data_IF_977977618593
#
_entry.id   IF_977977618593
#
_cell.length_a   1.000
_cell.length_b   1.000
_cell.length_c   1.000
_cell.angle_alpha   90.00
_cell.angle_beta   90.00
_cell.angle_gamma   90.00
#
_symmetry.space_group_name_H-M   'P 1'
#
loop_
_entity.id
_entity.type
_entity.pdbx_description
1 polymer ?
#
# COMPACT_ATOMS: atom_id res chain seq x y z
N UNK A 1 -5.84 18.26 1.40
CA UNK A 1 -6.63 17.14 2.39
C UNK A 1 -7.40 16.35 1.46
N UNK A 2 -7.86 16.65 -0.16
CA UNK A 2 -8.60 15.63 -0.52
C UNK A 2 -7.84 14.69 -1.41
N UNK A 3 -6.21 14.69 -1.95
CA UNK A 3 -5.59 14.19 -2.34
C UNK A 3 -4.95 12.62 -1.20
N UNK A 4 -5.00 13.27 -0.14
CA UNK A 4 -4.66 12.05 0.83
C UNK A 4 -5.30 11.44 1.56
N UNK A 5 -6.80 11.53 1.48
CA UNK A 5 -8.14 10.67 1.25
C UNK A 5 -8.34 9.62 0.18
N UNK A 6 -7.35 10.61 -0.91
CA UNK A 6 -7.81 9.98 -2.15
C UNK A 6 -6.58 8.42 -2.14
N UNK A 7 -5.36 8.90 -2.11
CA UNK A 7 -4.85 8.01 -1.60
C UNK A 7 -4.52 6.89 -0.94
N UNK A 8 -5.44 7.30 0.46
CA UNK A 8 -5.41 6.18 1.08
C UNK A 8 -6.52 4.87 0.72
N UNK A 9 -7.58 5.80 0.09
CA UNK A 9 -8.83 4.87 -0.42
C UNK A 9 -8.76 4.27 -1.97
N UNK A 10 -7.18 4.69 -2.16
CA UNK A 10 -6.37 3.27 -3.58
C UNK A 10 -5.89 2.42 -2.83
N UNK A 11 -4.67 3.12 -1.88
CA UNK A 11 -4.23 1.29 -1.43
C UNK A 11 -5.18 0.54 -0.51
N UNK A 12 -6.15 0.97 -0.04
CA UNK A 12 -7.24 0.13 0.64
C UNK A 12 -7.67 -0.80 -0.51
N UNK A 13 -8.22 -0.25 -1.90
CA UNK A 13 -8.75 -0.92 -3.20
C UNK A 13 -7.77 -1.64 -3.35
N UNK A 14 -6.88 -1.56 -3.66
CA UNK A 14 -5.35 -2.14 -3.95
C UNK A 14 -5.43 -3.73 -3.03
N UNK A 15 -5.19 -3.21 -1.51
CA UNK A 15 -5.29 -4.81 -0.89
C UNK A 15 -6.70 -5.32 -0.58
N UNK A 16 -7.63 -4.62 -0.74
CA UNK A 16 -8.89 -5.54 -0.79
C UNK A 16 -9.49 -6.22 -2.15
N UNK A 17 -8.39 -5.88 -3.11
CA UNK A 17 -8.54 -6.80 -4.37
C UNK A 17 -7.60 -7.76 -4.35
N UNK A 18 -6.57 -7.99 -3.46
CA UNK A 18 -5.43 -9.01 -3.67
C UNK A 18 -5.92 -9.86 -2.16
N UNK A 19 -6.08 -9.46 -1.78
CA UNK A 19 -6.60 -10.29 -0.25
C UNK A 19 -8.14 -10.69 0.11
N UNK A 20 -9.15 -9.90 -0.97
CA UNK A 20 -9.91 -10.09 -0.69
C UNK A 20 -10.73 -10.15 1.06
N UNK A 21 -10.08 -8.37 1.90
CA UNK A 21 -10.52 -8.02 2.94
C UNK A 21 -11.56 -7.35 2.69
N UNK A 22 -12.45 -7.02 4.22
CA UNK A 22 -13.29 -5.72 4.23
C UNK A 22 -12.16 -4.33 4.53
N UNK A 23 -12.58 -3.00 3.96
CA UNK A 23 -12.47 -1.67 4.24
C UNK A 23 -11.23 -1.42 5.43
N UNK A 24 -12.11 -1.99 6.43
CA UNK A 24 -11.43 -1.88 8.26
C UNK A 24 -10.35 -2.37 8.01
N UNK A 25 -10.15 -4.08 7.57
CA UNK A 25 -8.79 -4.82 7.58
C UNK A 25 -7.64 -3.90 7.01
N UNK A 26 -8.14 -3.73 5.52
CA UNK A 26 -7.13 -3.01 4.34
C UNK A 26 -6.54 -1.72 5.15
N UNK A 27 -7.55 -0.85 5.95
CA UNK A 27 -6.96 0.24 6.65
C UNK A 27 -5.74 -0.01 7.87
N UNK A 28 -6.50 -1.18 8.49
CA UNK A 28 -5.32 -1.32 10.10
C UNK A 28 -4.03 -2.46 9.67
N UNK A 29 -4.19 -3.00 7.84
CA UNK A 29 -2.62 -3.00 7.65
C UNK A 29 -2.10 -2.40 7.24
N UNK A 30 -2.57 -0.98 6.85
CA UNK A 30 -1.72 -0.02 6.20
C UNK A 30 -0.91 0.52 7.28
N UNK A 31 -1.75 0.33 8.72
CA UNK A 31 -1.36 0.95 9.63
C UNK A 31 -0.40 0.61 10.79
N UNK A 32 -0.73 -1.00 10.14
CA UNK A 32 0.48 -1.99 10.95
C UNK A 32 1.64 -1.83 10.32
N UNK A 33 1.66 -1.68 8.68
CA UNK A 33 2.76 -1.98 7.79
C UNK A 33 3.76 0.13 8.28
N UNK A 34 2.89 0.93 8.24
CA UNK A 34 3.54 2.29 8.40
C UNK A 34 3.95 2.12 10.26
N UNK A 35 3.56 1.40 10.78
CA UNK A 35 4.02 1.49 12.39
C UNK A 35 5.23 0.00 12.54
N UNK A 36 5.32 -0.60 11.71
CA UNK A 36 6.32 -1.62 11.52
C UNK A 36 7.70 -0.70 10.93
N UNK A 37 7.57 -0.04 9.90
CA UNK A 37 8.52 0.04 9.36
C UNK A 37 8.60 1.70 9.71
N UNK A 38 8.63 2.40 10.23
CA UNK A 38 8.25 3.63 10.66
C UNK A 38 8.24 4.64 10.17
N UNK A 39 7.20 4.08 8.76
CA UNK A 39 6.94 5.40 7.73
C UNK A 39 5.64 6.18 7.62
N UNK A 40 4.93 7.20 7.60
CA UNK A 40 4.01 7.73 7.60
C UNK A 40 3.03 6.53 6.65
N UNK A 41 1.88 6.51 7.22
CA UNK A 41 0.76 5.67 7.09
C UNK A 41 0.22 6.63 5.04
N UNK A 42 0.31 7.65 5.28
CA UNK A 42 -0.34 8.20 3.32
C UNK A 42 1.03 7.78 2.65
N UNK A 43 2.42 8.20 2.97
CA UNK A 43 3.19 7.77 1.84
C UNK A 43 3.30 6.46 1.68
N UNK A 44 3.43 5.48 2.81
CA UNK A 44 3.68 4.17 2.70
C UNK A 44 2.04 3.78 1.94
N UNK A 45 0.71 4.14 1.62
CA UNK A 45 -0.24 4.14 0.75
C UNK A 45 0.12 4.18 -0.25
N UNK A 46 0.47 5.62 -0.90
CA UNK A 46 0.97 6.48 -1.65
C UNK A 46 1.92 5.28 -2.66
N UNK A 47 2.94 5.22 -1.94
CA UNK A 47 3.87 3.99 -2.35
C UNK A 47 3.91 2.40 -2.73
N UNK A 48 2.70 1.77 -2.27
CA UNK A 48 2.02 0.69 -2.43
C UNK A 48 1.22 1.19 -3.66
N UNK A 49 0.17 2.09 -4.12
CA UNK A 49 -0.41 2.08 -5.55
C UNK A 49 1.06 2.65 -6.17
N UNK A 50 1.78 3.16 -6.37
CA UNK A 50 2.86 3.09 -7.35
C UNK A 50 3.08 1.78 -7.38
N UNK A 51 3.61 1.05 -6.39
CA UNK A 51 4.41 -0.33 -7.00
C UNK A 51 3.42 -1.27 -7.67
N UNK A 52 2.21 -1.23 -7.71
CA UNK A 52 0.79 -1.85 -7.83
C UNK A 52 0.39 -0.84 -9.68
N UNK A 53 1.15 0.23 -10.15
CA UNK A 53 1.17 0.69 -11.50
C UNK A 53 2.70 0.25 -11.70
N UNK A 54 3.32 -0.16 -11.54
CA UNK A 54 4.81 -0.56 -11.55
C UNK A 54 5.55 1.05 -11.94
N UNK A 55 5.31 2.17 -11.28
CA UNK A 55 5.93 3.11 -11.19
C UNK A 55 6.63 3.72 -9.96
N UNK A 56 7.06 2.57 -9.35
CA UNK A 56 7.45 2.97 -7.45
C UNK A 56 8.76 3.28 -7.61
N UNK A 57 9.40 4.51 -7.10
CA UNK A 57 10.82 4.99 -6.47
C UNK A 57 11.93 4.19 -5.97
N UNK A 58 12.91 4.77 -5.18
CA UNK A 58 13.83 4.25 -4.45
C UNK A 58 13.68 4.78 -3.29
N UNK A 59 13.06 4.80 -2.53
CA UNK A 59 12.57 5.56 -0.83
C UNK A 59 11.91 4.84 0.08
N UNK A 60 12.19 4.96 1.06
CA UNK A 60 11.76 4.33 2.45
C UNK A 60 10.44 3.55 2.30
N UNK A 61 9.49 4.38 2.17
CA UNK A 61 7.99 3.80 1.84
C UNK A 61 7.76 3.05 0.46
N UNK A 62 8.58 3.04 -0.79
CA UNK A 62 8.54 2.24 -1.36
C UNK A 62 9.07 0.76 -0.95
N UNK A 63 10.49 1.02 -0.31
CA UNK A 63 10.99 0.03 0.21
C UNK A 63 10.53 -1.12 1.07
N UNK A 64 9.39 -0.02 2.09
CA UNK A 64 8.50 -1.14 3.34
C UNK A 64 7.30 -1.55 2.19
N UNK A 65 6.69 -0.74 1.15
CA UNK A 65 5.55 -1.31 0.54
C UNK A 65 6.11 -2.58 -0.43
N UNK A 66 7.34 -2.82 -1.25
CA UNK A 66 7.59 -3.65 -1.54
C UNK A 66 7.98 -4.80 -0.71
N UNK A 67 8.36 -4.73 0.24
CA UNK A 67 8.55 -5.42 1.34
C UNK A 67 7.40 -6.61 2.09
N UNK A 68 6.28 -5.68 2.29
CA UNK A 68 5.29 -6.27 2.70
C UNK A 68 4.07 -6.54 1.67
N UNK A 69 4.17 -5.89 0.47
CA UNK A 69 3.08 -6.32 -0.65
C UNK A 69 3.48 -6.49 -1.91
N UNK A 70 5.17 -6.57 -1.96
CA UNK A 70 5.58 -7.23 -3.38
C UNK A 70 5.06 -8.21 -3.84
N UNK A 71 5.20 -9.71 -3.07
CA UNK A 71 4.70 -10.78 -3.26
C UNK A 71 3.75 -11.37 -3.72
N UNK A 72 2.87 -9.98 -3.37
CA UNK A 72 1.43 -9.84 -3.70
C UNK A 72 0.81 -9.91 -5.04
N UNK A 73 1.12 -8.70 -5.25
CA UNK A 73 1.32 -7.93 -6.45
C UNK A 73 2.13 -9.03 -7.98
N UNK A 74 3.37 -9.59 -7.65
CA UNK A 74 3.48 -10.63 -8.20
C UNK A 74 3.07 -11.78 -8.65
N UNK A 75 2.62 -12.06 -7.54
CA UNK A 75 1.58 -13.52 -7.68
C UNK A 75 -0.26 -12.61 -8.81
N UNK A 76 -0.20 -11.71 -8.87
CA UNK A 76 -1.36 -10.72 -9.98
C UNK A 76 -0.66 -10.48 -11.18
N UNK A 77 0.33 -10.62 -11.07
CA UNK A 77 0.93 -9.75 -12.61
C UNK A 77 0.49 -11.47 -13.87
N UNK A 78 0.11 -10.21 -14.84
CA UNK A 78 -0.12 -11.07 -15.98
C UNK A 78 0.23 -11.90 -16.41
#
# INVERSE_FOLDING_TARGET
>A
MDDDARALARAEGVLIALRRCSVDAAFEELVTASKRHRVPTLSIAAALVALAQDAAGDDDATAAARYEWGALLERVAP
#
